data_IF_458683534872
#
_entry.id   IF_458683534872
#
_cell.length_a   1.000
_cell.length_b   1.000
_cell.length_c   1.000
_cell.angle_alpha   90.00
_cell.angle_beta   90.00
_cell.angle_gamma   90.00
#
_symmetry.space_group_name_H-M   'P 1'
#
loop_
_entity.id
_entity.type
_entity.pdbx_description
1 polymer ?
#
# COMPACT_ATOMS: atom_id res chain seq x y z
N UNK A 1 -2.89 -19.05 -18.10
CA UNK A 1 -3.54 -18.55 -17.09
C UNK A 1 -2.41 -18.68 -16.05
N UNK A 2 -2.40 -20.24 -15.75
CA UNK A 2 -1.15 -20.11 -14.36
C UNK A 2 -0.16 -19.21 -14.58
N UNK A 3 0.73 -18.82 -15.37
CA UNK A 3 1.75 -18.56 -15.78
C UNK A 3 1.38 -16.70 -15.25
N UNK A 4 0.72 -16.20 -15.81
CA UNK A 4 -0.06 -15.15 -15.55
C UNK A 4 -0.51 -14.48 -14.25
N UNK A 5 -0.98 -15.75 -13.42
CA UNK A 5 -1.41 -15.63 -11.81
C UNK A 5 -0.24 -15.57 -11.24
N UNK A 6 0.76 -16.67 -11.72
CA UNK A 6 2.03 -16.91 -10.81
C UNK A 6 2.84 -15.58 -10.69
N UNK A 7 3.22 -15.46 -12.08
CA UNK A 7 4.02 -14.16 -12.46
C UNK A 7 2.99 -12.97 -11.71
N UNK A 8 1.81 -12.50 -11.26
CA UNK A 8 1.14 -11.46 -10.51
C UNK A 8 1.56 -11.88 -9.54
N UNK A 9 1.07 -12.92 -9.10
CA UNK A 9 1.67 -13.04 -7.67
C UNK A 9 3.06 -13.33 -6.66
N UNK A 10 3.80 -13.52 -7.97
CA UNK A 10 5.39 -13.09 -7.41
C UNK A 10 5.61 -12.01 -7.39
N UNK A 11 5.35 -10.62 -8.19
CA UNK A 11 5.74 -9.67 -8.53
C UNK A 11 5.04 -8.97 -7.20
N UNK A 12 3.55 -8.98 -7.01
CA UNK A 12 3.12 -8.56 -6.05
C UNK A 12 3.35 -9.24 -4.20
N UNK A 13 4.20 -10.47 -4.16
CA UNK A 13 4.92 -10.47 -2.58
C UNK A 13 6.20 -9.84 -3.10
N UNK A 14 6.86 -9.86 -3.98
CA UNK A 14 8.66 -9.27 -4.34
C UNK A 14 8.08 -7.91 -3.95
N UNK A 15 7.29 -6.72 -4.43
CA UNK A 15 7.26 -5.56 -4.22
C UNK A 15 6.67 -5.09 -2.36
N UNK A 16 5.94 -6.09 -1.84
CA UNK A 16 5.13 -6.60 -0.66
C UNK A 16 6.67 -6.81 0.30
N UNK A 17 7.13 -7.59 0.14
CA UNK A 17 8.43 -7.70 0.99
C UNK A 17 9.03 -6.76 1.09
N UNK A 18 10.07 -6.09 -0.18
CA UNK A 18 10.65 -5.12 -0.50
C UNK A 18 10.05 -3.95 0.41
N UNK A 19 8.95 -3.80 0.81
CA UNK A 19 7.93 -2.56 1.98
C UNK A 19 8.45 -2.69 3.01
N UNK A 20 8.81 -4.32 3.05
CA UNK A 20 8.76 -5.06 4.72
C UNK A 20 10.00 -4.95 5.01
N UNK A 21 11.06 -5.20 3.74
CA UNK A 21 12.73 -4.52 4.07
C UNK A 21 12.81 -3.70 4.32
N UNK A 22 12.55 -2.36 3.90
CA UNK A 22 12.28 -1.10 4.28
C UNK A 22 11.88 -0.40 5.38
N UNK A 23 11.04 -0.86 5.96
CA UNK A 23 10.29 -0.76 7.09
C UNK A 23 11.23 -1.25 8.49
N UNK A 24 11.54 -2.90 8.21
CA UNK A 24 11.95 -3.69 9.15
C UNK A 24 13.43 -3.50 9.55
N UNK A 25 14.49 -3.23 8.13
CA UNK A 25 15.70 -3.75 8.19
C UNK A 25 16.18 -2.25 8.01
N UNK A 26 15.74 -1.42 7.19
CA UNK A 26 16.49 -0.44 7.35
C UNK A 26 15.56 0.97 7.59
N UNK A 27 14.52 0.49 8.66
CA UNK A 27 13.76 1.50 9.79
C UNK A 27 12.96 2.77 9.12
N UNK A 28 13.24 2.70 7.97
CA UNK A 28 11.96 3.51 6.88
C UNK A 28 10.48 3.56 7.69
N UNK A 29 10.16 4.40 8.50
CA UNK A 29 8.84 4.50 8.83
C UNK A 29 7.89 4.91 7.85
N UNK A 30 6.92 3.80 7.32
CA UNK A 30 5.89 4.08 6.51
C UNK A 30 4.74 5.41 6.78
N UNK A 31 4.72 6.00 5.65
CA UNK A 31 3.05 6.85 5.87
C UNK A 31 2.43 6.53 5.83
N UNK A 32 0.97 7.07 6.23
CA UNK A 32 -0.41 6.64 5.97
C UNK A 32 -0.66 6.35 4.72
N UNK A 33 -0.43 7.01 3.70
CA UNK A 33 -0.83 6.42 2.60
C UNK A 33 0.47 5.42 1.96
N UNK A 34 1.08 4.63 2.31
CA UNK A 34 2.22 3.86 1.89
C UNK A 34 1.19 2.70 2.79
N UNK A 35 0.56 2.46 3.47
CA UNK A 35 0.34 1.44 4.21
C UNK A 35 -1.19 1.33 4.09
N UNK A 36 -2.08 2.55 3.49
CA UNK A 36 -3.13 2.34 2.45
C UNK A 36 -3.11 1.24 0.72
N UNK A 37 -1.97 1.53 0.57
CA UNK A 37 -1.20 0.87 -0.87
C UNK A 37 -0.87 -0.48 -0.67
N UNK A 38 -0.88 -0.96 1.17
CA UNK A 38 -0.28 -1.76 0.87
C UNK A 38 -1.70 -3.59 1.17
N UNK A 39 -2.89 -2.78 1.61
CA UNK A 39 -3.89 -3.39 1.31
C UNK A 39 -4.37 -4.03 -0.11
N UNK A 40 -3.76 -3.38 -1.38
CA UNK A 40 -4.55 -3.95 -2.42
C UNK A 40 -2.90 -5.40 -2.91
N UNK A 41 -1.96 -4.95 -2.17
CA UNK A 41 -1.15 -6.32 -2.43
C UNK A 41 -1.26 -7.07 -1.06
N UNK A 42 -1.70 -7.03 0.08
CA UNK A 42 -2.47 -7.69 0.84
C UNK A 42 -3.53 -8.82 0.22
N UNK A 43 -4.37 -8.00 -0.44
CA UNK A 43 -5.62 -8.86 -1.17
C UNK A 43 -4.98 -10.05 -2.57
N UNK A 44 -3.93 -8.92 -3.56
CA UNK A 44 -3.65 -9.93 -5.15
C UNK A 44 -2.74 -10.57 -4.49
N UNK A 45 -2.05 -10.65 -3.82
CA UNK A 45 -1.03 -11.78 -3.28
C UNK A 45 -1.81 -13.24 -3.06
N UNK A 46 -2.62 -13.42 -1.88
CA UNK A 46 -3.42 -14.46 -1.73
C UNK A 46 -4.72 -14.81 -3.06
N UNK A 47 -5.09 -13.79 -3.34
CA UNK A 47 -6.19 -14.25 -4.39
C UNK A 47 -5.26 -14.80 -6.27
N UNK A 48 -4.52 -14.13 -6.12
CA UNK A 48 -3.54 -14.55 -7.39
C UNK A 48 -3.18 -15.95 -7.07
N UNK A 49 -2.68 -16.21 -5.79
CA UNK A 49 -2.30 -17.76 -5.47
C UNK A 49 -3.46 -18.66 -5.65
N UNK A 50 -4.89 -17.82 -5.08
CA UNK A 50 -5.79 -18.90 -5.76
C UNK A 50 -6.45 -19.00 -7.15
N UNK A 51 -6.22 -17.99 -7.55
CA UNK A 51 -6.04 -17.96 -9.49
C UNK A 51 -5.05 -18.87 -9.95
N UNK A 52 -4.04 -18.96 -9.75
CA UNK A 52 -2.83 -19.97 -9.60
C UNK A 52 -3.21 -21.54 -9.59
N UNK A 53 -3.76 -21.47 -8.15
CA UNK A 53 -4.22 -22.65 -7.93
C UNK A 53 -5.45 -23.37 -8.66
N UNK A 54 -6.26 -22.76 -8.69
CA UNK A 54 -7.20 -23.11 -9.70
C UNK A 54 -7.06 -23.42 -11.02
N UNK A 55 -6.25 -22.29 -11.64
CA UNK A 55 -5.62 -22.58 -12.96
C UNK A 55 -4.92 -23.94 -12.99
N UNK A 56 -4.59 -24.22 -12.14
CA UNK A 56 -2.96 -25.37 -12.31
C UNK A 56 -4.67 -26.72 -11.75
N UNK A 57 -5.33 -26.60 -11.62
CA UNK A 57 -6.85 -27.63 -11.07
C UNK A 57 -7.79 -27.33 -12.27
N UNK A 58 -7.67 -26.70 -13.11
CA UNK A 58 -8.64 -26.92 -14.41
C UNK A 58 -10.23 -26.46 -13.83
N UNK A 59 -10.00 -25.47 -13.14
CA UNK A 59 -10.98 -24.55 -12.68
C UNK A 59 -11.78 -23.84 -13.61
N UNK A 60 -13.06 -23.93 -13.75
CA UNK A 60 -14.00 -23.60 -15.21
C UNK A 60 -13.26 -21.86 -15.56
N UNK A 61 -13.26 -21.36 -16.73
CA UNK A 61 -12.85 -20.09 -16.95
C UNK A 61 -13.53 -19.29 -16.74
N UNK A 62 -14.63 -19.41 -16.09
CA UNK A 62 -15.77 -18.09 -16.15
C UNK A 62 -15.30 -17.83 -14.04
N UNK A 63 -14.79 -18.74 -13.19
CA UNK A 63 -14.04 -18.53 -12.34
C UNK A 63 -12.46 -17.63 -12.34
N UNK A 64 -11.55 -18.06 -13.19
CA UNK A 64 -10.53 -17.74 -13.13
C UNK A 64 -10.69 -15.96 -14.07
N UNK A 65 -11.79 -16.12 -14.93
CA UNK A 65 -11.67 -14.74 -14.75
C UNK A 65 -12.15 -13.68 -14.02
N UNK A 66 -13.12 -13.78 -13.46
CA UNK A 66 -13.76 -13.30 -12.18
C UNK A 66 -12.84 -12.87 -11.41
N UNK A 67 -11.66 -13.70 -10.82
CA UNK A 67 -10.96 -13.83 -9.83
C UNK A 67 -9.75 -12.84 -10.74
N UNK A 68 -9.63 -12.61 -12.00
CA UNK A 68 -8.62 -11.74 -12.47
C UNK A 68 -9.17 -10.30 -13.18
N UNK A 69 -10.52 -10.02 -12.89
CA UNK A 69 -10.85 -9.20 -12.78
C UNK A 69 -10.95 -8.19 -11.47
N UNK A 70 -11.00 -9.51 -10.52
CA UNK A 70 -10.92 -8.32 -9.51
C UNK A 70 -9.69 -8.03 -9.30
N UNK A 71 -8.74 -8.62 -9.54
CA UNK A 71 -7.33 -8.17 -9.25
C UNK A 71 -6.99 -7.19 -10.30
N UNK A 72 -7.50 -6.87 -11.43
CA UNK A 72 -7.71 -5.52 -12.09
C UNK A 72 -8.01 -4.78 -11.32
N UNK A 73 -9.45 -3.94 -10.85
CA UNK A 73 -9.43 -3.54 -10.23
C UNK A 73 -9.12 -3.03 -9.04
N UNK A 74 -8.18 -4.09 -8.34
CA UNK A 74 -7.13 -3.74 -6.98
C UNK A 74 -6.39 -3.17 -7.70
N UNK A 75 -5.30 -3.98 -8.26
CA UNK A 75 -4.00 -3.33 -9.26
C UNK A 75 -4.23 -1.84 -9.45
N UNK A 76 -5.72 -1.89 -10.27
CA UNK A 76 -6.19 0.00 -10.97
C UNK A 76 -6.23 0.75 -10.00
N UNK A 77 -6.91 0.19 -8.62
CA UNK A 77 -6.90 1.57 -7.42
C UNK A 77 -6.10 1.85 -6.86
N UNK A 78 -5.37 0.72 -7.21
CA UNK A 78 -3.50 0.63 -6.61
C UNK A 78 -3.05 1.64 -7.17
N UNK A 79 -2.55 1.71 -8.52
CA UNK A 79 -2.29 2.38 -9.43
C UNK A 79 -2.23 4.00 -9.17
N UNK A 80 -3.35 3.92 -9.28
CA UNK A 80 -4.52 5.35 -8.86
C UNK A 80 -3.79 5.96 -7.86
N UNK A 81 -4.09 5.70 -6.69
CA UNK A 81 -3.29 5.73 -5.13
C UNK A 81 -2.18 5.91 -5.38
N UNK A 82 -1.19 4.97 -6.05
CA UNK A 82 0.25 5.13 -5.99
C UNK A 82 0.51 7.08 -6.90
N UNK A 83 -0.29 7.00 -7.82
CA UNK A 83 -0.34 8.30 -8.65
C UNK A 83 -0.47 9.41 -7.68
N UNK A 84 -1.38 9.31 -6.85
CA UNK A 84 -2.30 10.36 -6.12
C UNK A 84 -0.73 10.44 -5.10
N UNK A 85 -0.15 9.48 -4.80
CA UNK A 85 0.78 10.16 -3.51
C UNK A 85 2.19 10.42 -4.02
N UNK A 86 2.67 9.75 -5.50
CA UNK A 86 3.22 10.61 -6.01
C UNK A 86 3.59 12.18 -6.31
N UNK A 87 1.95 12.35 -6.67
CA UNK A 87 1.43 13.63 -7.01
C UNK A 87 1.88 14.71 -6.04
N UNK A 88 1.31 14.29 -4.70
CA UNK A 88 1.38 14.74 -3.00
C UNK A 88 2.79 14.97 -2.75
N UNK A 89 3.41 14.23 -2.79
CA UNK A 89 5.14 14.41 -3.06
C UNK A 89 5.76 15.26 -3.75
N UNK A 90 5.17 15.73 -5.12
CA UNK A 90 5.85 16.63 -5.84
C UNK A 90 5.04 17.96 -5.75
N UNK A 91 4.15 18.10 -4.83
CA UNK A 91 3.42 19.38 -4.59
C UNK A 91 2.07 19.71 -5.46
N UNK A 92 2.11 18.69 -6.44
CA UNK A 92 0.88 18.51 -7.60
C UNK A 92 -0.70 19.04 -6.98
N UNK A 93 -0.90 18.21 -5.77
CA UNK A 93 -2.13 18.44 -5.05
C UNK A 93 -1.54 18.37 -3.35
N UNK A 94 -2.84 18.68 -2.98
CA UNK A 94 -2.49 18.42 -1.43
C UNK A 94 -3.15 17.49 -0.45
N UNK A 95 -1.79 16.56 0.36
CA UNK A 95 -1.84 15.50 1.07
C UNK A 95 -3.32 15.51 1.73
N UNK A 96 -3.59 14.22 2.51
CA UNK A 96 -4.51 13.78 3.35
C UNK A 96 -4.51 14.47 4.64
N UNK A 97 -4.84 14.85 4.93
CA UNK A 97 -4.91 15.44 6.70
C UNK A 97 -4.15 14.59 7.68
N UNK A 98 -4.74 13.28 7.41
CA UNK A 98 -3.99 12.28 8.54
C UNK A 98 -2.52 12.16 7.88
N UNK A 99 -1.74 12.69 6.79
CA UNK A 99 -0.04 12.75 6.84
C UNK A 99 -0.24 14.40 7.69
N UNK A 100 -0.59 15.51 7.50
CA UNK A 100 -0.62 16.60 7.92
C UNK A 100 -0.95 16.85 9.32
N UNK A 101 0.29 16.17 10.59
CA UNK A 101 -0.98 15.64 12.01
C UNK A 101 -1.24 17.52 12.58
N UNK A 102 -2.18 17.58 13.33
CA UNK A 102 -2.86 18.50 13.26
C UNK A 102 -1.74 18.89 14.76
N UNK A 103 -1.46 20.61 14.62
CA UNK A 103 -0.76 21.14 16.12
C UNK A 103 -1.71 20.55 17.41
N UNK A 104 -1.97 19.81 17.77
CA UNK A 104 -3.15 19.82 18.85
C UNK A 104 -3.01 20.41 19.79
N UNK A 105 -3.45 21.19 20.29
CA UNK A 105 -3.33 22.14 21.43
C UNK A 105 -1.93 21.84 22.20
N UNK A 106 -0.88 22.68 21.74
CA UNK A 106 0.11 22.86 22.13
C UNK A 106 0.42 22.89 23.89
N UNK A 107 -0.75 23.39 24.88
CA UNK A 107 -0.30 23.52 26.06
C UNK A 107 0.41 25.06 26.53
N UNK A 108 0.80 24.95 27.37
CA UNK A 108 1.59 25.68 27.78
C UNK A 108 3.31 25.88 27.23
N UNK A 109 4.12 26.90 26.97
CA UNK A 109 5.51 27.25 26.50
C UNK A 109 6.37 26.11 27.29
N UNK A 110 6.24 25.48 28.19
CA UNK A 110 7.26 24.56 28.76
C UNK A 110 6.79 23.89 28.71
N UNK A 111 6.51 23.02 28.26
CA UNK A 111 5.88 20.96 27.72
C UNK A 111 5.92 21.60 26.35
N UNK A 112 6.13 22.34 25.38
CA UNK A 112 5.64 22.18 23.71
C UNK A 112 7.17 21.50 23.36
N UNK A 113 8.40 21.43 23.86
CA UNK A 113 9.22 20.84 23.12
C UNK A 113 9.62 19.43 23.44
N UNK A 114 8.99 18.92 24.64
CA UNK A 114 8.94 17.81 25.59
C UNK A 114 7.94 16.76 24.42
N UNK A 115 6.88 17.57 23.99
CA UNK A 115 5.57 16.89 23.25
C UNK A 115 6.03 16.98 21.91
N UNK A 116 6.78 17.88 20.91
CA UNK A 116 7.08 17.98 19.75
C UNK A 116 8.13 16.65 19.50
N UNK A 117 9.15 16.30 20.67
CA UNK A 117 10.18 14.82 20.58
C UNK A 117 9.00 13.98 20.21
N UNK A 118 7.74 13.80 21.13
CA UNK A 118 7.57 12.69 21.21
C UNK A 118 6.26 12.61 19.85
N UNK A 119 5.94 13.66 19.11
CA UNK A 119 4.88 13.43 18.06
C UNK A 119 5.87 13.29 16.93
N UNK A 120 6.27 12.25 16.53
CA UNK A 120 6.70 11.69 15.23
C UNK A 120 5.47 11.45 14.15
N UNK A 121 5.44 12.88 13.39
CA UNK A 121 4.12 12.55 12.35
C UNK A 121 5.30 12.44 10.71
N UNK A 122 4.56 11.00 10.47
CA UNK A 122 5.11 10.77 9.08
C UNK A 122 4.72 11.40 8.02
N UNK A 123 5.33 12.31 7.30
CA UNK A 123 4.67 12.90 6.18
C UNK A 123 4.35 11.90 4.72
N UNK A 124 3.69 12.29 4.15
CA UNK A 124 3.51 11.64 3.00
C UNK A 124 3.94 12.78 1.74
N UNK A 125 4.85 13.53 1.68
CA UNK A 125 5.24 14.33 1.29
C UNK A 125 6.95 14.40 0.96
#
# INVERSE_FOLDING_TARGET
MLVAALAITAIAAATLAGAWFFQLVLDIRPCPLCLEQRYAYYLVVPLGALVALGSARDAPRAVLVAGFAIITLATLWNAGLGAYHSGVEWGLWQGPTECTGPVGNLGSAGNLLERLDSAKVIRCD
#
